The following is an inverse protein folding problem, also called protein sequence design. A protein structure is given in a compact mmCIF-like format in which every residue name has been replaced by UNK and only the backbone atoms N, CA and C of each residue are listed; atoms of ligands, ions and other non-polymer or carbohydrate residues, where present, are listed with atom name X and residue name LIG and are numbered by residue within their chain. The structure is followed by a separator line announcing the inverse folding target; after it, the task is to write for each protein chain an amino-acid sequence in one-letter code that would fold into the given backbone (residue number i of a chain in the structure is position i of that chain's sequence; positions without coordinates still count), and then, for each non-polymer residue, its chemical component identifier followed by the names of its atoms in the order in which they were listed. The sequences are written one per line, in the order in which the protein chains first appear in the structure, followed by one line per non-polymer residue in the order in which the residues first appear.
data_IF_409860370334
#
_entry.id   IF_409860370334
#
_cell.length_a   1.000
_cell.length_b   1.000
_cell.length_c   1.000
_cell.angle_alpha   90.00
_cell.angle_beta   90.00
_cell.angle_gamma   90.00
#
_symmetry.space_group_name_H-M   'P 1'
#
loop_
_entity.id
_entity.type
_entity.pdbx_description
1 polymer ?
#
# COMPACT_ATOMS: atom_id res chain seq x y z
N UNK A 1 16.95 45.40 51.63
CA UNK A 1 17.46 44.26 50.81
C UNK A 1 18.76 43.82 50.73
N UNK A 2 18.53 42.84 51.64
CA UNK A 2 20.33 41.56 51.47
C UNK A 2 19.79 40.16 51.23
N UNK A 3 18.47 39.48 52.05
CA UNK A 3 18.36 37.90 51.94
C UNK A 3 17.76 37.37 50.11
N UNK A 4 17.79 38.14 49.30
CA UNK A 4 17.30 37.48 48.17
C UNK A 4 18.06 36.58 47.14
N UNK A 5 19.58 36.41 47.32
CA UNK A 5 20.29 35.88 46.51
C UNK A 5 20.07 34.60 46.95
N UNK A 6 20.57 33.92 48.25
CA UNK A 6 20.53 32.60 48.47
C UNK A 6 19.18 31.68 48.35
N UNK A 7 18.20 32.67 48.31
CA UNK A 7 16.90 32.11 48.10
C UNK A 7 16.17 32.18 46.69
N UNK A 8 16.89 32.73 46.06
CA UNK A 8 16.92 32.81 44.16
C UNK A 8 18.06 31.89 44.35
N UNK A 9 19.69 31.26 44.52
CA UNK A 9 20.34 30.21 44.46
C UNK A 9 20.04 28.54 44.49
N UNK A 10 18.85 29.03 45.86
CA UNK A 10 18.14 27.37 46.26
C UNK A 10 16.84 26.62 44.92
N UNK A 11 16.41 28.15 44.62
CA UNK A 11 15.33 27.96 43.89
C UNK A 11 15.96 27.38 42.71
N UNK A 12 16.70 28.42 42.07
CA UNK A 12 17.14 27.68 40.88
C UNK A 12 18.18 26.40 40.63
N UNK A 13 18.84 25.46 42.28
CA UNK A 13 19.46 24.59 42.35
C UNK A 13 18.13 23.77 42.75
N UNK A 14 17.04 24.02 43.21
CA UNK A 14 15.74 23.13 43.66
C UNK A 14 14.96 22.78 41.83
N UNK A 15 15.05 24.17 41.10
CA UNK A 15 14.59 23.65 39.59
C UNK A 15 15.28 23.08 38.87
N UNK A 16 16.82 22.66 39.15
CA UNK A 16 17.94 22.26 38.40
C UNK A 16 17.39 20.85 38.54
N UNK A 17 17.64 20.34 39.46
CA UNK A 17 17.46 19.31 40.73
C UNK A 17 16.07 18.50 40.79
N UNK A 18 15.44 18.87 39.76
CA UNK A 18 14.19 17.86 39.33
C UNK A 18 14.28 17.42 37.89
N UNK A 19 15.40 17.85 37.20
CA UNK A 19 16.21 17.03 36.01
C UNK A 19 16.54 15.96 36.09
N UNK A 20 17.66 15.95 37.09
CA UNK A 20 18.85 15.10 37.41
C UNK A 20 18.01 13.72 38.70
N UNK A 21 16.80 13.61 39.43
CA UNK A 21 16.16 12.89 39.97
C UNK A 21 15.13 12.19 39.13
N UNK A 22 14.60 13.06 38.32
CA UNK A 22 13.55 12.33 36.83
C UNK A 22 14.21 11.43 36.26
N UNK A 23 15.50 12.15 35.89
CA UNK A 23 16.43 11.05 34.84
C UNK A 23 16.54 9.67 35.36
N UNK A 24 17.24 9.90 36.76
CA UNK A 24 17.66 8.28 37.88
C UNK A 24 16.16 7.67 37.61
N UNK A 25 15.09 8.31 38.04
CA UNK A 25 13.51 7.72 38.06
C UNK A 25 13.22 6.79 36.87
N UNK A 26 13.73 7.75 35.92
CA UNK A 26 13.30 7.26 34.15
C UNK A 26 14.09 5.99 33.98
N UNK A 27 15.68 5.88 34.11
CA UNK A 27 16.93 5.26 34.20
C UNK A 27 16.34 3.66 34.96
N UNK A 28 15.65 3.79 35.95
CA UNK A 28 15.70 3.04 36.95
C UNK A 28 14.90 2.09 36.45
N UNK A 29 13.59 2.34 35.85
CA UNK A 29 12.42 2.39 35.14
C UNK A 29 12.76 0.77 33.99
N UNK A 30 14.09 2.20 33.18
CA UNK A 30 14.26 1.50 31.81
C UNK A 30 14.99 0.14 32.33
N UNK A 31 16.03 -0.15 33.44
CA UNK A 31 16.56 -1.26 33.63
C UNK A 31 15.76 -2.13 33.98
N UNK A 32 14.52 -1.79 34.71
CA UNK A 32 13.35 -3.27 34.85
C UNK A 32 13.05 -3.73 33.72
N UNK A 33 12.72 -2.99 32.40
CA UNK A 33 11.90 -3.41 31.26
C UNK A 33 13.17 -3.97 30.61
N UNK A 34 14.42 -3.85 30.27
CA UNK A 34 15.45 -4.47 29.67
C UNK A 34 15.39 -5.97 29.94
N UNK A 35 15.61 -6.86 30.58
CA UNK A 35 15.41 -8.09 30.94
C UNK A 35 14.47 -8.65 29.88
N UNK A 36 13.25 -8.29 30.06
CA UNK A 36 12.26 -8.76 28.62
C UNK A 36 12.30 -8.55 27.85
N UNK A 37 12.94 -7.26 27.33
CA UNK A 37 13.36 -7.31 25.86
C UNK A 37 14.37 -7.77 25.47
N UNK A 38 15.76 -8.04 25.95
CA UNK A 38 16.52 -9.09 25.44
C UNK A 38 16.08 -10.32 25.58
N UNK A 39 15.10 -11.05 26.43
CA UNK A 39 14.57 -12.56 26.23
C UNK A 39 14.47 -13.22 25.25
N UNK A 40 14.88 -14.16 25.21
CA UNK A 40 14.23 -15.27 23.74
C UNK A 40 12.96 -14.96 23.74
N UNK A 41 12.60 -16.00 24.82
CA UNK A 41 10.62 -16.54 24.95
C UNK A 41 10.96 -15.55 26.31
N UNK A 42 10.02 -14.37 26.87
CA UNK A 42 9.84 -13.85 27.83
C UNK A 42 8.24 -13.97 28.27
N UNK A 43 8.11 -13.97 29.40
CA UNK A 43 7.06 -14.55 29.59
C UNK A 43 5.91 -13.27 29.46
N UNK A 44 4.30 -13.39 28.93
CA UNK A 44 3.39 -12.44 29.17
C UNK A 44 3.12 -11.66 30.00
N UNK A 45 3.57 -11.71 31.25
CA UNK A 45 3.83 -11.38 32.29
C UNK A 45 4.76 -10.19 32.74
N UNK A 46 5.88 -10.75 32.15
CA UNK A 46 7.20 -9.88 32.03
C UNK A 46 6.49 -8.75 31.42
N UNK A 47 6.47 -9.08 29.77
CA UNK A 47 6.46 -8.01 29.13
C UNK A 47 4.77 -7.39 29.63
N UNK A 48 4.22 -7.53 30.00
CA UNK A 48 3.29 -6.24 30.40
C UNK A 48 3.38 -5.27 32.13
N UNK A 49 4.88 -5.90 32.43
CA UNK A 49 5.30 -5.14 33.73
C UNK A 49 6.60 -4.32 32.99
N UNK A 50 6.98 -4.50 31.68
CA UNK A 50 8.39 -4.10 31.17
C UNK A 50 7.60 -2.69 30.76
N UNK A 51 6.64 -3.22 30.11
CA UNK A 51 5.81 -2.13 29.02
C UNK A 51 5.49 -1.34 29.82
N UNK A 52 4.22 -1.28 30.91
CA UNK A 52 4.82 -0.63 32.14
C UNK A 52 5.47 0.44 32.91
N UNK A 53 6.57 -0.46 32.81
CA UNK A 53 7.84 0.04 32.70
C UNK A 53 8.54 1.30 32.07
N UNK A 54 8.34 0.88 31.15
CA UNK A 54 8.98 1.68 29.80
C UNK A 54 7.66 3.24 30.34
N UNK A 55 6.49 3.14 30.17
CA UNK A 55 5.44 4.13 30.05
C UNK A 55 5.78 5.13 31.52
N UNK A 56 6.23 4.49 32.83
CA UNK A 56 6.84 5.19 33.78
C UNK A 56 8.00 5.89 32.96
N UNK A 57 8.98 5.33 33.08
CA UNK A 57 10.21 6.25 32.13
C UNK A 57 9.95 7.45 31.58
N UNK A 58 8.99 6.74 30.52
CA UNK A 58 8.46 8.11 29.91
C UNK A 58 7.69 9.15 30.29
N UNK A 59 6.46 9.18 31.35
CA UNK A 59 6.26 10.05 32.40
C UNK A 59 7.22 10.58 33.01
N UNK A 60 8.67 10.30 33.37
CA UNK A 60 9.21 10.79 34.00
C UNK A 60 10.24 12.00 33.17
N UNK A 61 10.77 11.02 31.79
CA UNK A 61 11.31 11.71 30.96
C UNK A 61 10.72 11.99 29.39
N UNK A 62 9.91 12.12 29.33
CA UNK A 62 8.88 12.09 27.86
C UNK A 62 9.57 12.30 26.06
N UNK A 63 10.92 12.62 26.90
CA UNK A 63 11.70 13.07 25.00
C UNK A 63 12.95 12.26 25.66
N UNK A 64 12.63 11.14 25.99
CA UNK A 64 13.83 9.52 25.94
C UNK A 64 14.33 9.38 24.79
N UNK A 65 14.61 9.42 23.99
CA UNK A 65 15.21 8.21 22.98
C UNK A 65 15.44 7.02 23.29
N UNK A 66 16.53 6.72 24.65
CA UNK A 66 16.55 5.30 25.22
C UNK A 66 15.58 4.80 25.17
N UNK A 67 14.43 5.39 25.70
CA UNK A 67 13.06 4.91 26.55
C UNK A 67 11.98 4.32 25.00
N UNK A 68 12.01 5.31 23.78
CA UNK A 68 11.49 4.67 22.59
C UNK A 68 12.18 3.52 22.15
N UNK A 69 13.74 3.96 22.11
CA UNK A 69 14.50 2.61 21.37
C UNK A 69 14.59 0.76 22.25
N UNK A 70 13.94 1.31 23.79
CA UNK A 70 13.81 -0.15 24.32
C UNK A 70 12.67 -0.27 24.36
N UNK A 71 11.16 0.14 24.17
CA UNK A 71 9.90 0.34 23.66
C UNK A 71 9.62 -0.59 22.07
N UNK A 72 10.34 -0.05 21.51
CA UNK A 72 10.67 -1.04 19.95
C UNK A 72 11.18 -1.77 20.23
N UNK A 73 12.64 -2.37 20.83
CA UNK A 73 12.89 -3.59 21.27
C UNK A 73 12.10 -4.68 21.96
N UNK A 74 11.35 -3.98 23.13
CA UNK A 74 10.11 -4.66 23.42
C UNK A 74 9.02 -5.17 22.71
N UNK A 75 8.34 -4.08 22.20
CA UNK A 75 7.12 -4.60 20.66
C UNK A 75 8.20 -5.51 19.85
N UNK A 76 8.87 -5.99 19.57
CA UNK A 76 9.91 -6.87 18.92
C UNK A 76 9.59 -8.11 19.38
N UNK A 77 10.12 -8.10 20.69
CA UNK A 77 10.60 -9.02 21.61
C UNK A 77 8.94 -9.70 21.99
N UNK A 78 7.69 -9.12 22.10
CA UNK A 78 6.32 -8.91 22.41
C UNK A 78 5.91 -10.03 21.05
N UNK A 79 6.38 -9.32 19.70
CA UNK A 79 5.75 -10.00 18.64
C UNK A 79 6.22 -11.45 18.55
N UNK A 80 7.55 -11.81 18.90
CA UNK A 80 8.47 -13.45 18.82
C UNK A 80 7.47 -13.87 19.50
N UNK A 81 7.49 -13.39 20.97
CA UNK A 81 6.58 -14.45 22.11
C UNK A 81 5.39 -14.77 21.70
N UNK A 82 4.69 -14.21 20.42
CA UNK A 82 3.33 -14.43 20.20
C UNK A 82 2.11 -13.69 21.35
N UNK A 83 2.91 -12.36 22.27
CA UNK A 83 2.16 -11.38 23.04
C UNK A 83 1.32 -10.70 22.04
N UNK A 84 -0.09 -10.98 21.79
CA UNK A 84 -1.39 -10.10 21.09
C UNK A 84 -1.53 -9.04 21.91
N UNK A 85 -1.04 -8.41 22.88
CA UNK A 85 -1.46 -7.29 23.53
C UNK A 85 -0.38 -5.87 23.07
N UNK A 86 0.58 -6.43 23.04
CA UNK A 86 2.10 -5.69 23.17
C UNK A 86 2.03 -5.02 21.47
N UNK A 87 1.15 -5.06 20.51
CA UNK A 87 1.29 -3.73 19.41
C UNK A 87 0.57 -2.74 20.81
N UNK A 88 -1.08 -3.18 21.29
CA UNK A 88 -1.80 -2.04 21.62
C UNK A 88 -0.99 -0.93 22.81
N UNK A 89 0.17 -1.87 23.77
CA UNK A 89 0.68 -1.34 25.02
C UNK A 89 1.72 -0.59 23.61
N UNK A 90 2.45 -0.50 22.98
CA UNK A 90 3.69 -0.05 22.21
C UNK A 90 2.82 1.16 21.56
N UNK A 91 2.07 0.85 20.75
CA UNK A 91 1.09 2.75 20.66
C UNK A 91 1.00 3.38 21.35
N UNK A 92 -0.21 2.61 22.53
CA UNK A 92 -0.51 3.77 23.59
C UNK A 92 0.49 4.07 24.08
N UNK A 93 2.18 3.82 24.93
CA UNK A 93 3.07 4.14 25.21
C UNK A 93 3.83 5.31 24.21
N UNK A 94 3.77 5.32 22.52
CA UNK A 94 4.02 6.21 21.92
C UNK A 94 3.41 7.32 21.89
N UNK A 95 1.40 7.20 21.81
CA UNK A 95 0.83 8.26 21.83
C UNK A 95 0.92 9.09 23.32
N UNK A 96 1.11 8.18 23.79
CA UNK A 96 1.01 9.45 25.20
C UNK A 96 2.11 9.80 25.77
N UNK A 97 3.43 9.18 25.21
CA UNK A 97 4.80 9.79 25.04
C UNK A 97 4.90 11.08 24.11
N UNK A 98 3.87 11.05 23.04
CA UNK A 98 3.35 12.51 22.03
C UNK A 98 2.71 13.40 23.15
N UNK A 99 1.56 12.87 23.70
CA UNK A 99 1.13 14.05 24.46
C UNK A 99 1.83 14.69 25.48
N UNK A 100 2.52 14.20 26.10
CA UNK A 100 3.24 14.70 27.27
C UNK A 100 4.59 15.54 26.76
N UNK A 101 5.29 15.08 25.45
CA UNK A 101 6.15 15.80 24.98
C UNK A 101 6.33 16.01 23.23
N UNK A 102 5.53 16.45 22.68
CA UNK A 102 4.97 16.89 21.12
C UNK A 102 6.05 16.95 20.58
N UNK A 103 6.92 17.34 20.60
CA UNK A 103 8.35 17.25 19.86
C UNK A 103 9.76 16.14 20.19
N UNK A 104 9.19 15.04 21.00
CA UNK A 104 9.68 14.02 20.86
C UNK A 104 9.59 13.18 19.54
N UNK A 105 10.48 13.62 18.77
CA UNK A 105 11.38 13.18 17.27
C UNK A 105 11.21 11.95 17.12
N UNK A 106 11.55 10.86 18.62
CA UNK A 106 11.74 9.65 17.79
C UNK A 106 10.72 8.72 18.45
N UNK A 107 10.09 9.21 19.28
CA UNK A 107 8.40 8.75 19.23
C UNK A 107 7.84 9.16 18.10
N UNK A 108 7.55 9.92 17.53
CA UNK A 108 6.94 10.19 16.19
C UNK A 108 7.55 9.37 15.14
N UNK A 109 8.78 9.16 15.00
CA UNK A 109 9.06 8.31 13.98
C UNK A 109 8.99 6.86 14.43
N UNK A 110 9.48 6.29 15.52
CA UNK A 110 8.65 4.94 15.94
C UNK A 110 7.07 4.97 15.61
N UNK A 111 6.23 5.78 16.52
CA UNK A 111 4.76 5.80 16.38
C UNK A 111 4.32 5.48 14.12
N UNK A 112 5.75 6.46 13.73
CA UNK A 112 5.01 6.12 11.84
C UNK A 112 5.72 4.90 11.69
N UNK A 113 6.52 4.61 12.08
CA UNK A 113 7.23 3.10 11.32
C UNK A 113 5.92 2.12 12.20
N UNK A 114 5.06 2.00 13.38
CA UNK A 114 4.68 1.28 13.95
C UNK A 114 3.11 0.81 13.46
N UNK A 115 2.87 2.16 12.64
CA UNK A 115 1.61 2.27 11.63
C UNK A 115 2.12 1.88 10.41
N UNK A 116 2.51 2.31 9.94
CA UNK A 116 3.84 1.44 8.17
C UNK A 116 3.50 0.44 8.12
N UNK A 117 3.84 -0.36 9.55
CA UNK A 117 3.88 -2.14 9.58
C UNK A 117 2.74 -2.29 9.72
N UNK A 118 1.95 -1.94 10.07
CA UNK A 118 0.06 -2.04 9.88
C UNK A 118 -0.22 -1.94 8.76
N UNK A 119 -0.41 -0.94 7.82
CA UNK A 119 -0.98 -0.65 6.92
C UNK A 119 -1.89 0.53 7.28
N UNK A 120 -1.98 0.90 8.81
CA UNK A 120 -2.68 2.08 9.42
C UNK A 120 -2.77 3.14 8.49
N UNK A 121 -3.70 3.22 7.28
CA UNK A 121 -3.45 4.59 6.04
C UNK A 121 -4.50 5.38 7.69
N UNK A 122 -5.39 5.56 8.07
CA UNK A 122 -5.66 6.65 8.92
C UNK A 122 -5.30 7.27 9.88
N UNK A 123 -4.37 5.92 10.51
CA UNK A 123 -3.35 6.38 11.50
C UNK A 123 -2.21 7.38 11.02
N UNK A 124 -1.95 7.01 9.71
CA UNK A 124 -0.26 7.81 9.15
C UNK A 124 -1.26 9.16 8.80
N UNK A 125 -2.30 9.31 8.16
CA UNK A 125 -3.25 10.23 7.73
C UNK A 125 -3.25 11.10 8.92
N UNK A 126 -3.57 11.07 9.94
CA UNK A 126 -3.58 11.87 11.38
C UNK A 126 -2.54 11.92 12.20
N UNK A 127 -1.64 11.14 11.79
CA UNK A 127 0.44 11.84 11.93
C UNK A 127 0.25 12.76 11.48
N UNK A 128 0.64 12.92 9.89
CA UNK A 128 0.68 13.96 9.05
C UNK A 128 -0.24 15.16 9.34
N UNK A 129 -1.08 14.75 9.57
CA UNK A 129 -1.87 15.97 10.18
C UNK A 129 -1.29 16.58 11.12
N UNK A 130 -1.15 16.14 12.26
CA UNK A 130 -0.92 16.64 13.60
C UNK A 130 0.80 17.15 13.37
N UNK A 131 1.50 16.31 12.64
CA UNK A 131 3.20 17.16 11.91
C UNK A 131 3.16 18.42 11.48
N UNK A 132 2.13 18.26 10.27
CA UNK A 132 1.70 19.71 9.73
C UNK A 132 1.51 21.10 10.88
N UNK A 133 0.38 20.51 11.50
CA UNK A 133 -0.11 21.58 12.58
C UNK A 133 0.84 22.16 13.08
N UNK A 134 2.17 21.12 13.61
CA UNK A 134 3.52 21.73 14.35
C UNK A 134 4.21 22.74 13.74
N UNK A 135 4.46 22.04 12.16
CA UNK A 135 5.53 22.76 10.99
C UNK A 135 4.88 24.44 10.91
N UNK A 136 3.45 24.39 10.78
CA UNK A 136 2.75 25.73 10.72
C UNK A 136 3.15 26.70 11.92
N UNK A 137 2.91 26.50 13.21
CA UNK A 137 3.43 26.98 14.50
C UNK A 137 4.83 27.07 15.20
N UNK A 138 5.65 26.27 14.50
CA UNK A 138 7.02 26.58 14.81
C UNK A 138 7.88 26.78 13.54
N UNK A 139 9.10 27.64 13.75
CA UNK A 139 10.33 28.03 12.86
C UNK A 139 11.28 26.87 13.17
N UNK A 140 12.61 27.48 11.88
CA UNK A 140 13.90 26.26 11.72
C UNK A 140 13.47 25.16 12.25
N UNK A 141 14.66 24.59 12.63
CA UNK A 141 14.68 23.20 13.07
C UNK A 141 13.46 22.01 13.57
N UNK A 142 12.56 23.30 14.36
CA UNK A 142 11.49 22.14 14.60
C UNK A 142 10.40 22.10 13.83
N UNK A 143 10.74 22.96 12.83
CA UNK A 143 9.39 23.07 11.73
C UNK A 143 10.22 21.88 10.58
N UNK A 144 11.78 21.96 10.60
CA UNK A 144 12.27 21.01 9.22
C UNK A 144 11.86 19.66 9.75
N UNK A 145 11.90 19.01 10.98
CA UNK A 145 11.36 17.73 11.71
C UNK A 145 10.25 17.72 11.50
N UNK A 146 9.03 18.85 12.07
CA UNK A 146 7.73 18.63 11.40
C UNK A 146 7.63 18.22 9.87
N UNK A 147 7.93 18.63 8.99
CA UNK A 147 7.45 18.41 7.62
C UNK A 147 8.37 17.01 7.59
N UNK A 148 9.40 17.16 8.01
CA UNK A 148 10.07 15.49 8.01
C UNK A 148 9.10 14.20 8.64
N UNK A 149 8.42 14.60 9.72
CA UNK A 149 7.50 13.66 10.16
C UNK A 149 6.68 13.42 9.39
N UNK A 150 5.90 14.60 9.31
CA UNK A 150 4.55 14.67 8.05
C UNK A 150 5.20 14.24 6.62
N UNK A 151 6.46 14.56 5.73
CA UNK A 151 6.69 13.61 4.94
C UNK A 151 6.53 11.98 5.16
N UNK A 152 7.38 11.84 6.42
CA UNK A 152 7.41 10.28 6.29
C UNK A 152 6.62 9.42 7.02
N UNK A 153 5.62 9.70 7.54
CA UNK A 153 3.71 9.23 7.75
C UNK A 153 3.25 8.88 5.95
N UNK A 154 3.39 10.38 5.65
CA UNK A 154 2.47 11.12 4.14
C UNK A 154 3.43 9.40 3.44
N UNK A 155 4.31 9.56 3.34
CA UNK A 155 5.01 9.04 2.49
C UNK A 155 4.72 7.00 2.68
N UNK A 156 4.93 7.05 3.85
CA UNK A 156 4.38 5.56 4.24
C UNK A 156 3.27 4.94 3.80
N UNK A 157 2.09 5.81 3.94
CA UNK A 157 0.98 5.58 3.17
C UNK A 157 0.62 4.88 1.67
N UNK A 158 1.41 5.97 1.14
CA UNK A 158 1.39 5.70 -0.43
C UNK A 158 1.08 4.39 -1.21
N UNK A 159 1.94 3.10 -0.33
CA UNK A 159 1.96 1.61 -1.30
C UNK A 159 0.96 0.93 -0.63
N UNK A 160 0.34 1.56 0.52
CA UNK A 160 -0.86 0.71 1.35
C UNK A 160 -2.35 1.63 0.46
N UNK A 161 -2.48 2.72 0.02
CA UNK A 161 -3.19 3.18 -0.60
C UNK A 161 -3.15 3.00 -2.30
N UNK A 162 -2.13 2.46 -2.53
CA UNK A 162 -2.14 1.52 -4.13
C UNK A 162 -2.31 0.77 -4.15
N UNK A 163 -2.08 -0.24 -3.03
CA UNK A 163 -2.74 -1.68 -2.51
C UNK A 163 -4.35 -1.67 -2.14
N UNK A 164 -4.80 -0.85 -1.33
CA UNK A 164 -6.79 -0.55 -1.04
C UNK A 164 -6.94 -0.73 -2.36
N UNK A 165 -6.46 0.71 -3.34
CA UNK A 165 -6.87 1.21 -4.97
C UNK A 165 -7.28 -0.25 -5.33
N UNK A 166 -5.86 -0.62 -6.00
CA UNK A 166 -5.68 -2.28 -6.15
C UNK A 166 -7.01 -2.73 -6.17
N UNK A 167 -7.09 -3.11 -4.59
CA UNK A 167 -8.18 -4.34 -4.30
C UNK A 167 -9.59 -3.89 -4.59
N UNK A 168 -9.47 -2.58 -4.06
CA UNK A 168 -11.24 -1.79 -4.41
C UNK A 168 -11.69 -1.71 -5.82
N UNK A 169 -11.11 -2.48 -6.72
CA UNK A 169 -11.26 -2.57 -8.30
C UNK A 169 -12.02 -3.51 -8.22
N UNK A 170 -12.08 -4.86 -7.41
CA UNK A 170 -12.93 -5.60 -7.58
C UNK A 170 -14.13 -5.85 -6.15
N UNK A 171 -14.16 -4.34 -5.70
CA UNK A 171 -15.39 -4.67 -4.39
C UNK A 171 -16.31 -3.90 -5.10
N UNK A 172 -16.12 -2.37 -5.08
CA UNK A 172 -17.15 -1.14 -5.10
C UNK A 172 -16.57 -0.45 -5.86
N UNK A 173 -17.34 0.30 -6.54
CA UNK A 173 -16.80 1.62 -7.46
C UNK A 173 -16.35 2.93 -6.47
N UNK A 174 -17.67 2.86 -5.70
CA UNK A 174 -17.35 4.45 -4.92
C UNK A 174 -16.04 4.15 -3.88
N UNK A 175 -15.89 2.96 -3.01
CA UNK A 175 -14.35 2.52 -2.42
C UNK A 175 -13.22 2.63 -3.51
N UNK A 176 -13.42 2.12 -4.69
CA UNK A 176 -12.55 2.42 -5.61
C UNK A 176 -11.88 3.75 -6.14
N UNK A 177 -13.12 4.69 -6.68
CA UNK A 177 -12.83 5.91 -6.75
C UNK A 177 -12.41 6.74 -5.55
N UNK A 178 -12.71 6.48 -4.29
CA UNK A 178 -12.18 6.76 -2.97
C UNK A 178 -10.87 6.40 -2.68
N UNK A 179 -9.97 5.86 -2.91
CA UNK A 179 -8.83 5.24 -2.84
C UNK A 179 -8.69 5.67 -3.90
N UNK A 180 -8.34 5.67 -5.13
CA UNK A 180 -8.27 6.48 -5.97
C UNK A 180 -7.31 8.04 -5.94
N UNK A 181 -8.12 8.43 -5.57
CA UNK A 181 -8.76 10.02 -5.24
C UNK A 181 -7.63 9.97 -3.64
N UNK A 182 -7.56 9.16 -2.57
CA UNK A 182 -6.46 9.29 -1.75
C UNK A 182 -5.20 8.99 -2.20
N UNK A 183 -4.76 7.97 -3.00
CA UNK A 183 -3.33 7.70 -3.51
C UNK A 183 -2.86 9.04 -4.30
N UNK A 184 -3.49 9.46 -5.09
CA UNK A 184 -3.28 10.80 -5.83
C UNK A 184 -2.84 11.98 -5.23
N UNK A 185 -4.10 11.91 -4.40
CA UNK A 185 -3.89 13.54 -3.17
C UNK A 185 -2.31 13.31 -2.28
N UNK A 186 -2.33 11.99 -1.30
CA UNK A 186 -1.35 11.37 -0.95
C UNK A 186 0.65 11.80 -1.59
N UNK A 187 0.48 11.06 -2.76
CA UNK A 187 1.37 11.70 -3.61
C UNK A 187 1.66 12.84 -4.07
N UNK A 188 1.24 13.69 -4.52
CA UNK A 188 1.14 14.45 -5.10
C UNK A 188 1.23 15.62 -3.85
N UNK A 189 1.04 15.53 -2.13
CA UNK A 189 1.41 15.82 -0.64
C UNK A 189 3.33 15.30 -0.53
N UNK A 190 3.51 14.35 -0.87
CA UNK A 190 4.60 13.77 -0.84
C UNK A 190 5.75 14.58 -1.28
N UNK A 191 5.10 14.74 -2.66
CA UNK A 191 5.77 15.79 -3.77
C UNK A 191 6.33 17.34 -3.18
N UNK A 192 4.92 17.83 -2.71
CA UNK A 192 4.89 18.93 -1.89
C UNK A 192 6.15 19.02 -1.05
N UNK A 193 5.68 18.46 1.08
CA UNK A 193 6.40 18.09 1.75
C UNK A 193 7.24 18.40 1.51
N UNK A 194 8.09 16.92 0.65
CA UNK A 194 9.45 17.23 0.02
C UNK A 194 10.53 18.44 -0.44
N UNK A 195 10.02 19.41 -1.44
CA UNK A 195 10.14 20.46 -1.60
C UNK A 195 9.97 21.26 -0.73
N UNK A 196 9.20 21.33 0.07
CA UNK A 196 9.20 22.37 1.25
C UNK A 196 10.13 21.94 1.86
N UNK A 197 10.59 20.80 2.41
CA UNK A 197 12.08 20.67 3.44
C UNK A 197 12.91 20.66 2.86
N UNK A 198 13.21 20.32 1.81
CA UNK A 198 14.56 20.60 0.64
C UNK A 198 14.45 22.48 0.66
N UNK A 199 13.67 23.03 0.60
CA UNK A 199 13.75 24.70 0.45
C UNK A 199 13.86 25.39 1.63
N UNK A 200 13.43 24.87 2.89
CA UNK A 200 13.70 25.25 4.34
C UNK A 200 15.47 24.97 4.38
N UNK A 201 15.89 23.92 3.93
CA UNK A 201 16.89 22.98 4.72
C UNK A 201 18.58 23.81 3.41
N UNK A 202 17.77 24.53 2.05
CA UNK A 202 18.67 25.27 1.37
C UNK A 202 18.84 26.69 1.69
N UNK A 203 17.68 26.98 2.58
CA UNK A 203 17.76 28.76 2.97
C UNK A 203 18.53 28.99 4.40
N UNK A 204 18.27 27.81 5.15
CA UNK A 204 19.25 27.07 6.30
C UNK A 204 19.43 26.20 7.00
N UNK A 205 21.10 25.78 6.13
CA UNK A 205 21.65 24.30 6.21
C UNK A 205 21.64 23.81 7.89
N UNK A 206 21.76 24.72 9.07
CA UNK A 206 21.65 24.46 10.00
C UNK A 206 20.39 23.71 10.84
N UNK A 207 19.13 23.78 9.92
CA UNK A 207 17.87 23.14 10.49
C UNK A 207 18.68 21.78 10.56
N UNK A 208 19.29 21.29 9.53
CA UNK A 208 19.50 19.71 9.09
C UNK A 208 20.38 19.24 10.81
N UNK A 209 20.71 19.94 11.47
CA UNK A 209 21.96 19.60 12.78
C UNK A 209 20.79 19.26 14.18
N UNK A 210 19.95 19.44 14.01
CA UNK A 210 18.97 19.62 14.90
C UNK A 210 18.01 17.90 14.62
N UNK A 211 18.15 18.04 13.44
CA UNK A 211 16.62 16.72 13.02
C UNK A 211 17.57 15.32 13.26
N UNK A 212 17.02 14.13 13.68
CA UNK A 212 17.47 13.05 14.47
C UNK A 212 17.56 12.01 12.92
N UNK A 213 18.87 11.38 12.94
CA UNK A 213 18.67 10.97 11.29
C UNK A 213 17.88 9.82 11.34
N UNK A 214 17.18 9.35 12.05
CA UNK A 214 16.43 7.68 11.99
C UNK A 214 15.12 8.66 11.29
N UNK A 215 14.95 9.83 11.62
CA UNK A 215 13.77 10.65 10.87
C UNK A 215 13.65 11.24 9.52
N UNK A 216 15.08 11.61 9.32
CA UNK A 216 15.76 12.32 8.11
C UNK A 216 15.74 11.20 7.24
N UNK A 217 16.15 9.55 7.68
CA UNK A 217 16.43 8.26 7.25
C UNK A 217 14.53 7.97 7.03
N UNK A 218 14.08 7.77 8.14
CA UNK A 218 12.72 7.23 7.36
C UNK A 218 11.97 8.04 6.46
N UNK A 219 12.14 9.51 6.36
CA UNK A 219 11.53 10.55 5.63
C UNK A 219 12.41 10.12 4.06
N UNK A 220 13.30 9.80 4.19
CA UNK A 220 13.98 9.98 2.59
C UNK A 220 13.55 8.43 1.83
N UNK A 221 13.84 7.26 3.03
CA UNK A 221 13.80 6.33 2.39
C UNK A 221 11.90 6.10 1.51
N UNK A 222 11.09 6.45 2.56
CA UNK A 222 9.55 6.07 2.24
C UNK A 222 9.32 6.95 0.94
N UNK A 223 9.96 8.88 0.95
CA UNK A 223 9.56 9.51 0.06
C UNK A 223 10.02 8.69 -1.26
N UNK A 224 11.37 8.30 -1.38
CA UNK A 224 12.01 7.37 -2.25
C UNK A 224 10.56 6.32 -2.94
N UNK A 225 10.46 5.72 -2.03
CA UNK A 225 9.67 4.70 -2.29
C UNK A 225 8.15 4.90 -2.96
N UNK A 226 7.87 5.99 -2.22
CA UNK A 226 6.36 6.77 -2.78
C UNK A 226 6.43 7.26 -4.03
N UNK A 227 7.51 7.93 -4.50
CA UNK A 227 7.57 8.46 -5.68
C UNK A 227 8.99 7.63 -7.03
N UNK A 228 8.72 6.47 -6.60
CA UNK A 228 9.76 5.61 -7.40
C UNK A 228 9.42 5.72 -8.87
N UNK A 229 8.23 5.32 -9.00
CA UNK A 229 7.43 5.13 -10.27
C UNK A 229 6.62 6.72 -10.51
N UNK A 230 7.52 7.36 -10.98
CA UNK A 230 6.25 8.97 -11.44
C UNK A 230 5.31 8.51 -12.74
N UNK A 231 5.46 7.76 -13.45
CA UNK A 231 4.48 7.53 -14.02
C UNK A 231 3.30 6.24 -14.01
N UNK A 232 3.56 5.93 -12.63
CA UNK A 232 1.77 5.08 -12.23
C UNK A 232 1.57 6.74 -11.52
N UNK A 233 2.38 7.22 -10.74
CA UNK A 233 1.41 8.63 -10.00
C UNK A 233 0.75 9.58 -11.13
N UNK A 234 1.56 9.73 -12.19
CA UNK A 234 1.11 10.57 -13.24
C UNK A 234 -0.27 10.25 -13.61
N UNK A 235 -0.40 8.45 -14.00
CA UNK A 235 -1.46 8.14 -14.85
C UNK A 235 -2.50 7.43 -13.68
N UNK A 236 -2.59 7.81 -12.06
CA UNK A 236 -3.51 7.84 -11.37
C UNK A 236 -4.20 8.85 -11.33
N UNK A 237 -3.16 10.28 -11.41
CA UNK A 237 -4.04 11.65 -10.98
C UNK A 237 -4.64 11.91 -12.77
N UNK A 238 -3.91 11.95 -13.68
CA UNK A 238 -5.15 11.73 -15.27
C UNK A 238 -6.03 10.77 -14.43
N UNK A 239 -5.93 9.19 -14.51
CA UNK A 239 -7.44 8.93 -14.23
C UNK A 239 -8.10 9.63 -13.43
N UNK A 240 -8.22 10.40 -12.24
CA UNK A 240 -8.93 10.87 -11.66
C UNK A 240 -9.31 12.38 -12.24
N UNK A 241 -8.41 13.12 -12.86
CA UNK A 241 -8.99 14.02 -13.64
C UNK A 241 -9.93 13.98 -14.39
N UNK A 242 -9.95 12.69 -15.33
CA UNK A 242 -10.74 12.21 -16.05
C UNK A 242 -11.68 12.08 -15.91
N UNK A 243 -11.95 10.94 -14.23
CA UNK A 243 -13.42 10.18 -13.75
C UNK A 243 -14.00 12.00 -13.51
N UNK A 244 -13.45 12.81 -13.06
CA UNK A 244 -14.20 13.97 -12.30
C UNK A 244 -14.66 14.67 -13.59
N UNK A 245 -14.32 14.75 -14.72
CA UNK A 245 -14.68 15.84 -15.76
C UNK A 245 -14.94 15.23 -16.91
N UNK A 246 -15.28 13.63 -17.36
CA UNK A 246 -15.88 13.19 -18.26
C UNK A 246 -17.23 11.89 -17.64
N UNK A 247 -17.82 12.12 -17.59
CA UNK A 247 -19.30 11.34 -16.50
C UNK A 247 -19.08 10.34 -17.53
N UNK A 248 -19.17 10.47 -18.47
CA UNK A 248 -19.39 8.95 -19.70
C UNK A 248 -18.03 8.33 -19.20
N UNK A 249 -17.09 8.33 -19.16
CA UNK A 249 -15.90 7.71 -18.49
C UNK A 249 -16.62 7.05 -17.00
N UNK A 250 -16.03 8.19 -16.21
CA UNK A 250 -16.77 7.50 -14.95
C UNK A 250 -18.00 6.62 -14.88
N UNK A 251 -18.90 6.42 -15.01
CA UNK A 251 -19.86 5.53 -15.34
C UNK A 251 -19.51 4.48 -15.86
N UNK A 252 -18.49 4.35 -17.20
CA UNK A 252 -17.70 3.30 -17.65
C UNK A 252 -16.82 2.35 -16.99
N UNK A 253 -16.57 2.99 -15.91
CA UNK A 253 -15.40 2.28 -15.10
C UNK A 253 -16.49 2.21 -13.69
N UNK A 254 -17.23 2.80 -13.24
CA UNK A 254 -18.37 2.22 -12.24
C UNK A 254 -18.75 0.97 -12.43
N UNK A 255 -19.61 0.56 -13.60
CA UNK A 255 -20.14 -0.49 -14.43
C UNK A 255 -19.05 -1.69 -14.68
N UNK A 256 -17.41 -0.99 -15.01
CA UNK A 256 -16.95 -2.44 -15.28
C UNK A 256 -16.51 -2.95 -13.70
N UNK A 257 -16.48 -2.18 -12.39
CA UNK A 257 -15.92 -2.23 -11.09
C UNK A 257 -17.22 -3.26 -10.65
N UNK A 258 -18.56 -3.49 -10.91
CA UNK A 258 -19.39 -3.69 -10.45
C UNK A 258 -19.39 -4.72 -11.62
N UNK A 259 -19.15 -5.11 -12.26
CA UNK A 259 -18.63 -6.47 -13.45
C UNK A 259 -17.71 -7.36 -12.81
N UNK A 260 -16.54 -6.46 -12.08
CA UNK A 260 -15.92 -7.27 -11.39
C UNK A 260 -16.31 -8.02 -9.97
N UNK A 261 -17.03 -7.04 -9.24
CA UNK A 261 -17.64 -8.11 -8.27
C UNK A 261 -18.85 -8.92 -8.24
N UNK A 262 -19.40 -8.97 -9.62
CA UNK A 262 -20.14 -10.04 -9.84
C UNK A 262 -19.74 -11.61 -10.09
N UNK A 263 -18.35 -11.21 -11.54
CA UNK A 263 -17.45 -11.87 -11.71
C UNK A 263 -16.67 -12.82 -10.55
N UNK A 264 -16.52 -12.43 -9.46
CA UNK A 264 -15.53 -13.12 -8.65
C UNK A 264 -17.10 -13.85 -7.71
N UNK A 265 -18.36 -13.63 -7.70
CA UNK A 265 -19.32 -14.40 -7.54
C UNK A 265 -19.58 -15.46 -8.26
N UNK A 266 -19.35 -15.50 -9.41
CA UNK A 266 -19.23 -16.35 -10.95
C UNK A 266 -20.58 -16.08 -11.48
N UNK A 267 -21.48 -14.49 -11.08
CA UNK A 267 -22.55 -14.32 -11.36
C UNK A 267 -22.46 -13.89 -13.15
N UNK A 268 -22.14 -14.75 -14.00
CA UNK A 268 -21.33 -14.25 -15.32
C UNK A 268 -22.41 -13.60 -16.16
N UNK A 269 -23.99 -13.75 -16.54
CA UNK A 269 -24.62 -13.19 -16.38
C UNK A 269 -24.88 -11.77 -16.21
N UNK A 270 -24.77 -11.54 -15.13
CA UNK A 270 -24.32 -10.12 -14.32
C UNK A 270 -23.37 -9.01 -15.35
N UNK A 271 -22.51 -10.05 -14.72
CA UNK A 271 -20.71 -9.33 -14.96
C UNK A 271 -20.53 -8.79 -16.26
N UNK A 272 -21.62 -9.84 -17.35
CA UNK A 272 -21.20 -9.62 -18.68
C UNK A 272 -22.34 -8.72 -19.19
N UNK A 273 -23.21 -8.26 -18.21
CA UNK A 273 -24.37 -6.68 -18.44
C UNK A 273 -23.26 -5.97 -18.44
N UNK A 274 -23.29 -5.78 -16.91
CA UNK A 274 -21.98 -4.41 -16.71
C UNK A 274 -20.75 -4.06 -17.68
N UNK A 275 -20.17 -5.15 -17.87
CA UNK A 275 -18.95 -4.90 -18.98
C UNK A 275 -19.33 -4.40 -19.90
N UNK A 276 -20.63 -5.47 -20.79
CA UNK A 276 -21.47 -4.55 -22.21
C UNK A 276 -21.64 -2.89 -21.78
N UNK A 277 -22.23 -2.42 -20.77
CA UNK A 277 -22.54 -1.16 -20.49
C UNK A 277 -21.59 -0.64 -20.40
N UNK A 278 -20.21 -0.94 -19.39
CA UNK A 278 -19.06 0.38 -19.64
C UNK A 278 -18.80 0.45 -20.84
N UNK A 279 -18.74 -0.49 -21.79
CA UNK A 279 -18.46 -0.37 -23.75
C UNK A 279 -18.90 0.21 -24.30
N UNK A 280 -21.19 0.34 -23.72
CA UNK A 280 -20.90 1.11 -24.36
C UNK A 280 -21.07 2.81 -23.87
N UNK A 281 -20.62 3.32 -22.74
CA UNK A 281 -20.22 4.42 -22.27
C UNK A 281 -18.89 5.04 -22.83
N UNK A 282 -17.86 3.76 -22.77
CA UNK A 282 -16.50 3.61 -23.42
C UNK A 282 -16.05 2.80 -23.87
N UNK A 283 -16.21 2.72 -25.52
CA UNK A 283 -15.88 1.56 -26.38
C UNK A 283 -14.03 1.10 -26.05
N UNK A 284 -13.30 2.15 -25.52
CA UNK A 284 -11.92 1.68 -25.35
C UNK A 284 -11.67 1.34 -24.05
N UNK A 285 -12.43 1.10 -22.92
CA UNK A 285 -12.07 1.10 -21.70
C UNK A 285 -11.45 -0.59 -22.10
N UNK A 286 -10.04 -0.63 -21.79
CA UNK A 286 -9.24 -1.48 -21.50
C UNK A 286 -9.87 -2.96 -20.48
N UNK A 287 -9.85 -2.62 -19.58
CA UNK A 287 -10.05 -3.54 -18.24
C UNK A 287 -11.85 -4.05 -18.43
N UNK A 288 -12.75 -3.23 -19.11
CA UNK A 288 -13.83 -4.17 -19.62
C UNK A 288 -13.75 -5.01 -20.66
N UNK A 289 -13.26 -4.48 -21.68
CA UNK A 289 -12.93 -5.32 -22.49
C UNK A 289 -12.04 -6.65 -22.14
N UNK A 290 -10.81 -7.24 -21.63
CA UNK A 290 -9.99 -8.15 -20.68
C UNK A 290 -11.41 -8.62 -19.65
N UNK A 291 -11.89 -8.40 -19.14
CA UNK A 291 -12.68 -8.48 -18.02
C UNK A 291 -13.95 -9.35 -18.88
N UNK A 292 -14.59 -8.98 -20.11
CA UNK A 292 -15.63 -9.89 -20.88
C UNK A 292 -14.80 -10.58 -21.32
N UNK A 293 -14.33 -11.06 -22.15
CA UNK A 293 -13.31 -12.37 -22.34
C UNK A 293 -12.82 -12.95 -21.33
N UNK A 294 -12.30 -12.44 -19.85
CA UNK A 294 -12.53 -13.61 -18.84
C UNK A 294 -13.80 -13.63 -18.08
N UNK A 295 -15.14 -13.12 -18.29
CA UNK A 295 -16.12 -13.51 -18.24
C UNK A 295 -17.02 -14.79 -18.98
N UNK A 296 -16.32 -14.85 -20.70
CA UNK A 296 -17.21 -15.78 -21.21
C UNK A 296 -16.23 -16.67 -21.11
N UNK A 297 -14.29 -16.70 -21.12
CA UNK A 297 -13.95 -17.63 -20.81
C UNK A 297 -13.91 -18.80 -19.51
N UNK A 298 -14.29 -17.91 -18.43
CA UNK A 298 -14.86 -18.91 -16.84
C UNK A 298 -15.65 -19.69 -17.46
N UNK A 299 -16.61 -18.96 -18.48
CA UNK A 299 -18.38 -19.67 -18.45
C UNK A 299 -18.25 -21.20 -18.96
N UNK A 300 -17.48 -20.53 -20.20
CA UNK A 300 -16.92 -21.72 -21.55
C UNK A 300 -16.43 -22.79 -20.76
N UNK A 301 -15.20 -21.97 -19.97
CA UNK A 301 -14.42 -23.77 -19.63
C UNK A 301 -15.05 -24.24 -18.46
N UNK A 302 -15.54 -23.62 -17.58
CA UNK A 302 -16.71 -24.35 -16.57
C UNK A 302 -18.16 -25.02 -17.06
N UNK A 303 -18.70 -24.98 -17.90
CA UNK A 303 -19.44 -25.57 -19.13
C UNK A 303 -18.81 -26.91 -19.12
N UNK A 304 -17.83 -26.36 -20.12
CA UNK A 304 -17.05 -27.41 -20.72
C UNK A 304 -16.43 -28.71 -19.47
N UNK A 305 -16.25 -27.96 -18.98
CA UNK A 305 -15.52 -29.28 -17.99
C UNK A 305 -16.90 -30.11 -16.83
N UNK A 306 -18.02 -29.22 -16.66
CA UNK A 306 -19.22 -29.86 -15.84
C UNK A 306 -20.00 -30.74 -17.30
N UNK A 307 -19.30 -31.14 -18.31
CA UNK A 307 -20.09 -32.02 -19.39
C UNK A 307 -21.35 -31.65 -19.98
N UNK A 308 -21.34 -29.95 -20.07
CA UNK A 308 -22.42 -29.47 -20.67
C UNK A 308 -22.41 -29.43 -21.95
N UNK A 309 -23.18 -28.45 -22.98
CA UNK A 309 -23.43 -28.49 -24.14
C UNK A 309 -22.23 -27.80 -24.85
N UNK A 310 -21.26 -28.75 -25.42
CA UNK A 310 -19.87 -28.66 -26.20
C UNK A 310 -20.17 -27.17 -27.01
N UNK A 311 -21.23 -27.21 -27.37
CA UNK A 311 -21.47 -25.93 -29.13
C UNK A 311 -21.74 -24.52 -28.07
N UNK A 312 -22.57 -24.80 -26.98
CA UNK A 312 -22.50 -23.54 -25.89
C UNK A 312 -21.11 -23.09 -25.48
N UNK A 313 -20.36 -23.89 -24.57
CA UNK A 313 -19.10 -23.86 -24.87
C UNK A 313 -18.69 -23.37 -25.27
N UNK A 314 -18.05 -23.84 -27.06
CA UNK A 314 -17.42 -23.31 -27.38
C UNK A 314 -17.80 -21.83 -28.29
N UNK A 315 -18.90 -21.84 -28.09
CA UNK A 315 -19.47 -20.21 -28.62
C UNK A 315 -18.68 -18.96 -27.95
N UNK A 316 -18.64 -19.51 -26.42
CA UNK A 316 -18.54 -18.62 -25.14
C UNK A 316 -16.81 -18.60 -25.49
N UNK A 317 -16.22 -19.39 -25.66
CA UNK A 317 -14.80 -19.14 -25.73
C UNK A 317 -14.58 -18.97 -27.69
N UNK A 318 -15.21 -18.85 -27.98
CA UNK A 318 -14.85 -18.11 -29.40
C UNK A 318 -14.82 -16.73 -29.20
N UNK A 319 -15.94 -16.45 -28.48
CA UNK A 319 -16.12 -14.57 -28.24
C UNK A 319 -15.11 -14.30 -26.61
N UNK A 320 -14.58 -15.21 -26.37
CA UNK A 320 -13.39 -14.79 -25.33
C UNK A 320 -12.07 -14.55 -26.09
N UNK A 321 -11.60 -15.08 -26.99
CA UNK A 321 -11.17 -15.70 -28.18
C UNK A 321 -10.60 -13.91 -28.51
N UNK A 322 -12.21 -13.60 -29.55
CA UNK A 322 -11.67 -12.33 -29.69
C UNK A 322 -11.76 -11.45 -29.23
N UNK A 323 -12.74 -11.40 -27.77
CA UNK A 323 -12.59 -10.17 -27.12
C UNK A 323 -11.25 -10.04 -26.84
N UNK A 324 -9.75 -10.73 -26.27
CA UNK A 324 -8.85 -11.10 -26.09
C UNK A 324 -7.71 -10.45 -26.95
N UNK A 325 -8.07 -10.54 -27.88
CA UNK A 325 -7.29 -10.18 -29.17
C UNK A 325 -7.63 -8.83 -29.28
N UNK A 326 -8.64 -8.31 -29.18
CA UNK A 326 -8.98 -6.90 -29.56
C UNK A 326 -8.70 -6.28 -28.19
N UNK A 327 -8.69 -6.85 -26.89
CA UNK A 327 -8.18 -6.04 -25.94
C UNK A 327 -6.66 -6.07 -26.37
N UNK A 328 -5.79 -6.78 -26.67
CA UNK A 328 -3.96 -7.12 -27.09
C UNK A 328 -3.95 -6.13 -27.95
N UNK A 329 -4.87 -6.04 -28.98
CA UNK A 329 -4.36 -5.04 -30.38
C UNK A 329 -5.36 -3.27 -30.04
N UNK A 330 -5.38 -3.29 -28.75
CA UNK A 330 -6.07 -1.77 -28.13
C UNK A 330 -4.97 -1.37 -27.45
N UNK A 331 -4.66 -2.28 -26.48
CA UNK A 331 -3.02 -2.03 -25.57
C UNK A 331 -1.90 -2.00 -26.25
N UNK A 332 -1.53 -2.37 -27.35
CA UNK A 332 -0.91 -2.15 -28.18
C UNK A 332 -0.28 -0.94 -29.26
N UNK A 333 -1.66 -0.66 -29.57
CA UNK A 333 -1.84 1.19 -29.90
C UNK A 333 -1.98 2.38 -28.93
N UNK A 334 -1.54 1.63 -27.65
CA UNK A 334 -0.76 2.55 -26.78
C UNK A 334 -2.32 3.13 -25.83
N UNK A 335 -3.74 2.23 -25.93
CA UNK A 335 -4.90 2.39 -24.92
C UNK A 335 -4.07 2.17 -23.39
N UNK A 336 -4.80 2.71 -22.54
CA UNK A 336 -3.95 2.23 -20.58
C UNK A 336 -5.36 1.44 -20.48
N UNK A 337 -4.32 0.88 -19.27
CA UNK A 337 -5.57 0.05 -18.52
C UNK A 337 -5.53 1.19 -17.04
N UNK A 338 -6.35 0.72 -16.39
CA UNK A 338 -7.10 1.46 -15.22
C UNK A 338 -5.70 1.92 -14.48
N UNK A 339 -5.59 2.65 -13.80
CA UNK A 339 -4.21 2.76 -12.32
C UNK A 339 -4.40 1.70 -11.61
N UNK A 340 -3.34 1.33 -11.33
CA UNK A 340 -3.10 0.56 -9.82
C UNK A 340 -2.52 -0.93 -10.88
N UNK A 341 -2.88 -1.28 -12.20
CA UNK A 341 -2.20 -2.60 -12.67
C UNK A 341 -1.12 -1.68 -13.69
N UNK A 342 0.24 -2.77 -13.51
CA UNK A 342 1.28 -2.24 -14.61
C UNK A 342 1.21 -2.43 -15.59
N UNK A 343 1.51 -1.45 -16.51
CA UNK A 343 0.92 -2.11 -17.94
C UNK A 343 1.73 -3.51 -18.56
N UNK A 344 2.75 -3.61 -18.40
CA UNK A 344 3.17 -5.21 -18.60
C UNK A 344 2.44 -5.95 -18.51
N UNK A 345 2.42 -5.73 -17.03
CA UNK A 345 1.90 -7.19 -16.30
C UNK A 345 0.18 -7.10 -16.99
N UNK A 346 -0.66 -6.08 -17.15
CA UNK A 346 -1.86 -6.43 -17.92
C UNK A 346 -2.19 -7.13 -19.28
N UNK A 347 -1.02 -6.84 -20.35
CA UNK A 347 -0.61 -7.31 -21.12
C UNK A 347 -0.16 -9.01 -21.39
N UNK A 348 0.99 -8.72 -20.67
CA UNK A 348 0.74 -10.09 -20.27
C UNK A 348 -0.53 -11.15 -20.01
N UNK A 349 -1.05 -10.62 -18.62
CA UNK A 349 -2.27 -11.15 -18.40
C UNK A 349 -3.36 -11.35 -19.47
N UNK A 350 -3.45 -10.66 -20.37
CA UNK A 350 -4.22 -10.79 -21.85
C UNK A 350 -3.60 -11.99 -22.40
N UNK A 351 -2.22 -11.87 -22.60
CA UNK A 351 -2.11 -13.19 -23.52
C UNK A 351 -2.08 -14.37 -22.97
N UNK A 352 -1.59 -14.46 -21.20
CA UNK A 352 -2.20 -16.04 -20.75
C UNK A 352 -3.47 -16.46 -21.12
N UNK A 353 -4.60 -15.29 -21.04
CA UNK A 353 -6.23 -15.95 -21.01
C UNK A 353 -6.12 -15.84 -22.81
N UNK A 354 -5.49 -15.23 -23.47
CA UNK A 354 -5.38 -16.08 -25.23
C UNK A 354 -5.18 -17.37 -25.50
N UNK A 355 -3.96 -17.67 -24.61
CA UNK A 355 -3.60 -18.60 -24.25
C UNK A 355 -4.17 -20.32 -23.89
N UNK A 356 -4.55 -19.43 -22.70
CA UNK A 356 -5.56 -20.47 -22.15
C UNK A 356 -6.51 -20.71 -22.69
N UNK A 357 -7.46 -19.84 -23.67
CA UNK A 357 -8.73 -19.90 -24.49
C UNK A 357 -8.58 -20.75 -25.21
N UNK A 358 -6.96 -20.48 -26.45
CA UNK A 358 -6.69 -21.32 -26.94
C UNK A 358 -6.58 -22.88 -26.96
N UNK A 359 -6.07 -23.56 -25.83
CA UNK A 359 -6.40 -24.31 -25.23
C UNK A 359 -7.53 -25.34 -24.92
N UNK A 360 -8.65 -24.21 -24.10
CA UNK A 360 -9.89 -24.46 -24.09
C UNK A 360 -10.66 -25.25 -25.06
N UNK A 361 -10.62 -24.42 -26.07
CA UNK A 361 -11.08 -24.60 -27.37
C UNK A 361 -10.84 -25.93 -27.92
N UNK A 362 -9.32 -26.14 -27.45
CA UNK A 362 -9.08 -27.67 -28.21
C UNK A 362 -9.08 -28.61 -27.69
N UNK A 363 -9.43 -28.53 -26.19
CA UNK A 363 -10.35 -29.64 -25.78
C UNK A 363 -11.68 -29.74 -26.04
N UNK A 364 -12.18 -28.99 -25.59
CA UNK A 364 -14.03 -28.66 -26.13
C UNK A 364 -14.23 -29.12 -27.57
N UNK A 365 -13.22 -28.70 -28.96
CA UNK A 365 -13.71 -28.89 -30.12
C UNK A 365 -13.19 -30.12 -30.58
N UNK A 366 -12.25 -30.77 -29.82
CA UNK A 366 -11.02 -31.74 -30.26
C UNK A 366 -10.53 -32.11 -31.93
N UNK A 367 -11.71 -33.11 -32.12
CA UNK A 367 -10.97 -33.09 -33.94
C UNK A 367 -12.41 -32.16 -34.96
N UNK A 368 -12.76 -31.51 -34.23
CA UNK A 368 -13.85 -30.66 -35.10
C UNK A 368 -13.45 -29.07 -35.34
N UNK A 369 -11.78 -29.14 -34.32
CA UNK A 369 -11.67 -27.80 -34.28
C UNK A 369 -10.81 -27.52 -35.75
N UNK A 370 -10.76 -26.65 -36.44
CA UNK A 370 -10.59 -26.35 -37.54
C UNK A 370 -9.07 -25.25 -37.76
N UNK A 371 -8.34 -25.38 -38.74
CA UNK A 371 -7.41 -24.36 -38.12
C UNK A 371 -6.60 -24.75 -37.53
N UNK A 372 -6.06 -25.89 -37.17
CA UNK A 372 -5.25 -26.47 -36.00
C UNK A 372 -4.15 -26.15 -36.05
N UNK A 373 -2.94 -25.83 -36.59
CA UNK A 373 -1.94 -25.84 -36.74
C UNK A 373 -1.35 -24.19 -37.03
N UNK A 374 -2.39 -23.57 -37.46
CA UNK A 374 -2.53 -21.75 -37.08
C UNK A 374 -2.76 -21.49 -35.63
N UNK A 375 -3.66 -22.04 -34.76
CA UNK A 375 -3.82 -21.67 -33.85
C UNK A 375 -3.42 -22.23 -32.80
N UNK A 376 -2.79 -23.30 -32.80
CA UNK A 376 -1.00 -23.89 -32.39
C UNK A 376 0.01 -23.15 -32.49
N UNK A 377 0.16 -22.36 -33.37
CA UNK A 377 1.25 -20.83 -33.58
C UNK A 377 0.69 -19.56 -32.81
N UNK A 378 -0.98 -19.64 -32.78
CA UNK A 378 -0.94 -18.66 -31.66
C UNK A 378 -1.23 -18.65 -30.45
N UNK A 379 -1.68 -20.47 -30.18
CA UNK A 379 -0.97 -20.45 -28.67
C UNK A 379 -0.22 -20.74 -28.15
N UNK A 380 1.05 -20.68 -28.70
CA UNK A 380 2.28 -20.11 -28.46
C UNK A 380 2.92 -19.28 -28.64
N UNK A 381 2.81 -18.29 -29.27
CA UNK A 381 3.16 -16.58 -29.48
C UNK A 381 2.35 -16.00 -28.45
N UNK A 382 1.28 -16.60 -27.98
CA UNK A 382 0.55 -15.72 -26.61
C UNK A 382 1.35 -16.53 -25.61
N UNK A 383 1.76 -17.48 -25.56
CA UNK A 383 2.33 -18.30 -23.87
C UNK A 383 3.74 -17.28 -23.85
N UNK A 384 4.51 -17.25 -24.97
CA UNK A 384 6.10 -16.92 -24.94
C UNK A 384 5.53 -15.32 -24.91
N UNK A 385 5.22 -14.30 -25.06
CA UNK A 385 4.65 -13.12 -24.55
C UNK A 385 4.13 -13.26 -23.65
N UNK A 386 3.48 -14.11 -22.55
CA UNK A 386 2.65 -13.72 -21.78
C UNK A 386 4.06 -14.22 -20.32
N UNK A 387 4.64 -15.06 -20.92
CA UNK A 387 5.82 -15.32 -19.56
C UNK A 387 7.01 -14.25 -20.31
N UNK A 388 7.60 -14.07 -20.89
CA UNK A 388 8.57 -12.25 -21.14
C UNK A 388 7.48 -11.69 -20.69
N UNK A 389 6.47 -10.90 -20.48
CA UNK A 389 6.03 -9.85 -19.95
C UNK A 389 5.56 -9.73 -18.30
N UNK A 390 4.86 -10.56 -18.38
CA UNK A 390 4.73 -11.12 -16.50
C UNK A 390 5.28 -12.68 -16.41
N UNK A 391 6.36 -13.15 -15.64
CA UNK A 391 7.35 -14.01 -15.81
C UNK A 391 6.87 -14.62 -14.10
N UNK A 392 6.18 -13.93 -13.61
CA UNK A 392 5.33 -14.44 -12.25
C UNK A 392 3.92 -14.64 -12.11
N UNK A 393 3.41 -14.71 -13.67
CA UNK A 393 1.96 -15.20 -13.92
C UNK A 393 1.87 -16.46 -13.41
N UNK A 394 0.96 -16.81 -12.84
CA UNK A 394 0.29 -18.10 -12.42
C UNK A 394 0.18 -18.67 -13.93
N UNK A 395 -1.17 -18.26 -14.34
CA UNK A 395 -1.89 -18.93 -15.30
C UNK A 395 -0.47 -19.24 -16.35
N UNK A 396 0.05 -18.33 -16.99
CA UNK A 396 1.10 -18.63 -17.96
C UNK A 396 1.90 -19.76 -17.77
N UNK A 397 2.64 -19.77 -16.33
CA UNK A 397 3.74 -21.00 -15.73
C UNK A 397 2.86 -22.24 -15.77
N UNK A 398 1.73 -22.17 -15.45
CA UNK A 398 0.69 -23.32 -15.24
C UNK A 398 0.55 -23.79 -16.92
N UNK A 399 0.15 -22.91 -17.62
CA UNK A 399 0.45 -23.40 -19.37
C UNK A 399 1.61 -23.89 -20.06
N UNK A 400 2.79 -23.30 -19.32
CA UNK A 400 3.86 -23.89 -20.03
C UNK A 400 4.23 -24.84 -19.55
N UNK A 401 3.94 -25.18 -18.31
CA UNK A 401 4.15 -26.51 -17.67
C UNK A 401 3.70 -27.62 -18.54
N UNK A 402 2.33 -27.33 -18.40
CA UNK A 402 1.24 -28.62 -19.08
C UNK A 402 2.17 -28.72 -20.77
N UNK A 403 1.87 -27.81 -21.36
CA UNK A 403 2.69 -27.33 -22.77
C UNK A 403 3.72 -28.33 -23.04
N UNK A 404 4.94 -27.97 -22.26
CA UNK A 404 6.23 -28.78 -22.03
C UNK A 404 5.72 -30.25 -22.26
N UNK A 405 4.88 -31.04 -21.46
CA UNK A 405 4.17 -32.14 -20.95
C UNK A 405 4.04 -32.74 -21.94
N UNK A 406 2.44 -32.20 -22.81
CA UNK A 406 1.82 -32.70 -23.14
C UNK A 406 1.33 -32.18 -24.99
N UNK A 407 2.28 -31.05 -24.97
CA UNK A 407 1.86 -30.20 -26.67
C UNK A 407 0.81 -29.60 -26.21
N UNK A 408 0.18 -28.57 -27.40
CA UNK A 408 -0.66 -28.26 -27.45
C UNK A 408 -2.56 -28.85 -27.73
#
# INVERSE_FOLDING_TARGET
MKNTLPALLLAAVLLSGCGLAKQKAAEHYLGKARPAAAAQNPAPADLEAAFAAVDKALGYAPGSEQAVALLEELGDAAGRAGFSRGQELQSASLRRALELAPLNWHAREALINFYAARGDTAALEAAAAQARGLAQLEEGAVKYCALLAALAARASAVPWLESEAYLAMNKAPELFFEKAGAYSAAAADVAALKAEAEKLAASDPTVKQGAPAALVSAAEVSSADALRVPAAVARAAAFNGRAGSDPAFKKSVEMAVQGNAALVKKEYSQARAYYQGALQHNPDLLDARRQLAETDFQEGAAMAAAGGDPKASAQLLYKAYGEADAAIALTLKGAEPLPFIKPERFLGELYALKAADLAALRAVEGRRLRNTAKLEREFKTALDEAVKLNPEGRLARELLERYSKEGF
#
